data_IF_988422889982
#
_entry.id   IF_988422889982
#
_cell.length_a   1.000
_cell.length_b   1.000
_cell.length_c   1.000
_cell.angle_alpha   90.00
_cell.angle_beta   90.00
_cell.angle_gamma   90.00
#
_symmetry.space_group_name_H-M   'P 1'
#
loop_
_entity.id
_entity.type
_entity.pdbx_description
1 polymer ?
#
# COMPACT_ATOMS: atom_id res chain seq x y z
N UNK A 1 -23.50 14.45 33.93
CA UNK A 1 -23.65 13.52 32.85
C UNK A 1 -23.21 14.55 31.82
N UNK A 2 -22.28 13.78 30.75
CA UNK A 2 -21.76 14.90 29.72
C UNK A 2 -23.09 14.24 28.70
N UNK A 3 -23.67 14.80 27.95
CA UNK A 3 -24.33 14.46 27.10
C UNK A 3 -23.48 13.60 26.01
N UNK A 4 -23.88 12.42 25.75
CA UNK A 4 -23.38 11.56 24.49
C UNK A 4 -23.24 12.68 23.56
N UNK A 5 -21.78 12.84 22.47
CA UNK A 5 -21.84 13.58 21.44
C UNK A 5 -22.52 12.95 20.30
N UNK A 6 -23.03 13.99 19.60
CA UNK A 6 -24.06 13.42 18.37
C UNK A 6 -23.32 13.42 16.79
N UNK A 7 -21.79 13.10 17.36
CA UNK A 7 -21.32 12.76 15.94
C UNK A 7 -20.43 11.75 15.84
N UNK A 8 -20.64 11.26 17.12
CA UNK A 8 -19.94 9.79 17.57
C UNK A 8 -20.52 8.32 16.24
N UNK A 9 -22.23 8.23 16.21
CA UNK A 9 -22.24 7.22 15.60
C UNK A 9 -22.27 7.64 13.72
N UNK A 10 -22.13 8.93 13.41
CA UNK A 10 -21.56 9.36 12.06
C UNK A 10 -20.31 9.01 11.79
N UNK A 11 -19.40 9.17 12.86
CA UNK A 11 -17.73 9.04 12.79
C UNK A 11 -17.49 7.14 11.98
N UNK A 12 -18.16 6.43 13.12
CA UNK A 12 -17.83 5.48 13.27
C UNK A 12 -18.59 4.71 11.87
N UNK A 13 -19.79 5.31 11.48
CA UNK A 13 -20.54 4.64 10.48
C UNK A 13 -19.74 4.99 8.76
N UNK A 14 -19.13 6.47 8.99
CA UNK A 14 -17.94 6.89 8.02
C UNK A 14 -16.63 5.61 7.91
N UNK A 15 -16.11 5.36 9.18
CA UNK A 15 -15.25 4.29 9.03
C UNK A 15 -15.45 3.30 8.82
N UNK A 16 -16.62 2.70 8.84
CA UNK A 16 -16.65 1.23 8.50
C UNK A 16 -17.09 1.55 7.26
N UNK A 17 -17.87 2.35 6.89
CA UNK A 17 -17.59 2.59 5.08
C UNK A 17 -16.20 2.48 4.45
N UNK A 18 -15.62 3.02 5.26
CA UNK A 18 -13.96 3.30 4.30
C UNK A 18 -13.47 1.65 4.29
N UNK A 19 -13.40 0.96 5.58
CA UNK A 19 -13.20 0.09 5.53
C UNK A 19 -13.66 -1.33 4.10
N UNK A 20 -14.66 -0.90 4.43
CA UNK A 20 -15.42 -1.72 3.27
C UNK A 20 -15.24 -1.31 1.66
N UNK A 21 -15.07 0.24 1.94
CA UNK A 21 -14.53 0.15 0.21
C UNK A 21 -12.51 0.25 0.26
N UNK A 22 -12.03 -0.33 1.38
CA UNK A 22 -10.81 -0.57 1.37
C UNK A 22 -10.65 -1.71 1.06
N UNK A 23 -11.56 -3.07 1.69
CA UNK A 23 -11.77 -4.36 1.47
C UNK A 23 -13.05 -4.64 0.72
N UNK A 24 -13.49 -4.57 -0.49
CA UNK A 24 -14.83 -4.65 -1.08
C UNK A 24 -14.93 -6.22 -1.44
N UNK A 25 -14.17 -7.25 -1.47
CA UNK A 25 -14.90 -8.63 -1.30
C UNK A 25 -14.93 -9.17 0.02
N UNK A 26 -14.85 -8.48 1.08
CA UNK A 26 -15.61 -8.76 2.64
C UNK A 26 -16.86 -8.17 2.79
N UNK A 27 -17.60 -9.19 3.25
CA UNK A 27 -19.15 -9.01 4.01
C UNK A 27 -19.02 -8.16 4.65
N UNK A 28 -20.28 -7.18 5.16
CA UNK A 28 -20.02 -6.36 6.22
C UNK A 28 -20.01 -7.62 7.97
N UNK A 29 -20.32 -8.67 7.51
CA UNK A 29 -20.03 -9.67 8.39
C UNK A 29 -18.69 -9.80 9.06
N UNK A 30 -17.97 -10.21 7.81
CA UNK A 30 -16.76 -10.51 7.80
C UNK A 30 -16.06 -9.46 8.39
N UNK A 31 -15.81 -8.06 8.08
CA UNK A 31 -15.42 -7.05 8.70
C UNK A 31 -15.56 -6.77 10.20
N UNK A 32 -16.88 -6.95 10.70
CA UNK A 32 -17.42 -7.28 12.31
C UNK A 32 -16.45 -8.36 12.75
N UNK A 33 -16.43 -9.40 12.12
CA UNK A 33 -15.60 -10.34 12.80
C UNK A 33 -14.09 -10.02 12.91
N UNK A 34 -13.75 -9.61 11.64
CA UNK A 34 -12.20 -9.73 11.54
C UNK A 34 -11.99 -8.08 12.97
N UNK A 35 -13.01 -7.54 12.99
CA UNK A 35 -13.16 -6.07 14.00
C UNK A 35 -12.77 -6.96 15.50
N UNK A 36 -13.65 -7.94 15.75
CA UNK A 36 -13.83 -8.89 16.85
C UNK A 36 -12.34 -8.79 17.17
N UNK A 37 -11.70 -9.71 16.23
CA UNK A 37 -10.32 -10.06 16.30
C UNK A 37 -8.99 -9.48 16.61
N UNK A 38 -9.72 -8.07 16.61
CA UNK A 38 -8.71 -6.79 16.67
C UNK A 38 -9.24 -6.44 18.35
N UNK A 39 -10.19 -6.83 18.92
CA UNK A 39 -10.25 -6.48 20.09
C UNK A 39 -11.47 -5.62 20.43
N UNK A 40 -12.96 -5.39 19.49
CA UNK A 40 -13.94 -4.92 19.52
C UNK A 40 -14.90 -6.15 19.93
N UNK A 41 -14.86 -5.38 21.24
CA UNK A 41 -16.41 -6.52 22.25
C UNK A 41 -17.34 -5.34 22.11
N UNK A 42 -18.43 -6.21 23.08
CA UNK A 42 -19.89 -5.34 23.15
C UNK A 42 -20.11 -4.59 24.55
N UNK A 43 -18.68 -4.74 25.17
CA UNK A 43 -18.21 -3.46 26.52
C UNK A 43 -17.60 -2.71 25.51
N UNK A 44 -16.78 -2.63 24.46
CA UNK A 44 -16.44 -1.81 23.82
C UNK A 44 -16.67 -0.15 24.04
N UNK A 45 -16.23 1.17 24.42
CA UNK A 45 -16.57 2.46 24.09
C UNK A 45 -16.76 3.18 23.09
N UNK A 46 -17.82 4.01 22.66
CA UNK A 46 -17.22 4.64 21.22
C UNK A 46 -15.86 5.06 20.68
N UNK A 47 -15.05 5.22 22.41
CA UNK A 47 -13.88 6.23 21.57
C UNK A 47 -12.94 4.78 21.28
N UNK A 48 -12.84 3.48 21.82
CA UNK A 48 -12.36 2.68 21.65
C UNK A 48 -12.80 1.43 20.15
N UNK A 49 -14.00 1.71 19.96
CA UNK A 49 -14.19 1.32 18.86
C UNK A 49 -13.83 2.58 17.94
N UNK A 50 -13.45 3.72 17.64
CA UNK A 50 -13.26 4.65 16.74
C UNK A 50 -11.48 3.89 16.50
N UNK A 51 -11.15 4.04 17.99
CA UNK A 51 -9.16 3.48 18.03
C UNK A 51 -9.49 2.20 17.07
N UNK A 52 -9.96 1.23 17.51
CA UNK A 52 -10.18 0.10 16.81
C UNK A 52 -9.74 0.08 15.23
N UNK A 53 -11.39 0.94 14.51
CA UNK A 53 -11.75 1.08 13.27
C UNK A 53 -10.57 1.86 12.86
N UNK A 54 -9.93 3.01 13.43
CA UNK A 54 -8.02 3.60 12.67
C UNK A 54 -7.49 2.73 12.72
N UNK A 55 -7.36 1.99 13.41
CA UNK A 55 -5.90 1.18 13.10
C UNK A 55 -5.89 -0.11 12.07
N UNK A 56 -7.44 -0.55 12.44
CA UNK A 56 -7.48 -1.02 10.96
C UNK A 56 -7.10 -0.67 9.87
N UNK A 57 -7.52 0.72 9.41
CA UNK A 57 -7.39 1.77 8.56
C UNK A 57 -6.03 1.78 8.00
N UNK A 58 -5.43 1.98 9.32
CA UNK A 58 -3.86 2.08 9.34
C UNK A 58 -3.18 0.97 8.45
N UNK A 59 -3.50 -0.48 8.68
CA UNK A 59 -3.13 -1.66 8.13
C UNK A 59 -3.53 -1.58 6.68
N UNK A 60 -5.28 -1.06 6.38
CA UNK A 60 -5.48 -1.46 5.18
C UNK A 60 -5.93 -0.10 4.63
N UNK A 61 -4.98 1.25 3.96
CA UNK A 61 -5.46 2.32 3.65
C UNK A 61 -6.13 2.44 2.66
N UNK A 62 -7.31 3.18 2.46
CA UNK A 62 -7.75 3.58 1.15
C UNK A 62 -7.21 4.75 0.08
N UNK A 63 -6.56 4.98 0.31
CA UNK A 63 -5.51 5.63 -0.05
C UNK A 63 -3.96 6.13 0.37
N UNK A 64 -3.55 6.52 -0.68
CA UNK A 64 -1.98 6.43 -0.47
C UNK A 64 -1.90 7.86 -0.79
N UNK A 65 -1.11 9.30 -0.38
CA UNK A 65 -0.96 10.55 -0.25
C UNK A 65 0.98 10.50 -0.38
N UNK A 66 1.39 11.82 -0.77
CA UNK A 66 2.91 11.98 -0.36
C UNK A 66 3.65 11.95 0.81
N UNK A 67 2.09 12.69 2.02
CA UNK A 67 2.63 12.24 3.42
C UNK A 67 2.66 10.92 3.87
N UNK A 68 1.51 9.80 3.57
CA UNK A 68 1.79 8.49 3.86
C UNK A 68 3.49 8.37 3.49
N UNK A 69 3.85 8.31 2.07
CA UNK A 69 5.01 7.84 1.28
C UNK A 69 6.21 8.68 2.30
N UNK A 70 5.90 9.87 2.78
CA UNK A 70 7.07 10.26 3.89
C UNK A 70 7.49 10.52 5.22
N UNK A 71 6.69 9.14 5.41
CA UNK A 71 6.30 8.25 6.63
C UNK A 71 7.90 7.26 6.82
N UNK A 72 7.63 6.64 5.40
CA UNK A 72 9.12 5.81 5.46
C UNK A 72 8.03 4.51 5.41
N UNK A 73 7.02 3.93 5.54
CA UNK A 73 6.34 2.88 5.67
C UNK A 73 5.92 2.10 4.08
N UNK A 74 6.23 1.10 4.39
CA UNK A 74 6.21 0.35 2.85
C UNK A 74 4.75 -0.14 2.91
N UNK A 75 4.28 -0.18 1.15
CA UNK A 75 3.10 -0.20 0.95
C UNK A 75 3.15 -1.58 0.11
N UNK A 76 2.20 -2.43 0.41
CA UNK A 76 1.60 -3.13 -1.52
C UNK A 76 0.56 -2.86 -1.70
N UNK A 77 0.70 -2.43 -2.90
CA UNK A 77 -0.97 -2.41 -4.43
C UNK A 77 -0.78 -3.36 -4.93
N UNK A 78 -2.31 -3.84 -5.16
CA UNK A 78 -2.61 -4.53 -5.92
C UNK A 78 -3.86 -3.92 -7.05
N UNK A 79 -3.32 -3.97 -7.76
CA UNK A 79 -4.45 -3.73 -9.46
C UNK A 79 -5.06 -4.71 -10.19
N UNK A 80 -5.98 -4.98 -11.04
CA UNK A 80 -6.41 -5.39 -12.06
C UNK A 80 -6.41 -4.38 -13.22
N UNK A 81 -6.66 -4.97 -14.30
CA UNK A 81 -6.36 -4.34 -15.58
C UNK A 81 -5.83 -3.40 -16.02
N UNK A 82 -4.36 -4.01 -15.71
CA UNK A 82 -3.64 -4.93 -15.60
C UNK A 82 -3.92 -5.70 -14.27
N UNK A 83 -3.32 -7.02 -14.25
CA UNK A 83 -3.50 -7.76 -13.11
C UNK A 83 -2.04 -7.52 -12.67
N UNK A 84 -1.70 -6.87 -11.46
CA UNK A 84 -0.18 -6.35 -11.48
C UNK A 84 -0.02 -6.22 -9.69
N UNK A 85 0.90 -6.25 -9.08
CA UNK A 85 1.43 -6.12 -7.81
C UNK A 85 2.77 -5.19 -7.42
N UNK A 86 2.32 -4.09 -6.84
CA UNK A 86 3.59 -3.14 -6.26
C UNK A 86 3.92 -2.83 -5.48
N UNK A 87 4.84 -2.92 -4.90
CA UNK A 87 5.65 -2.54 -3.68
C UNK A 87 6.12 -1.29 -3.56
N UNK A 88 5.71 -0.17 -2.32
CA UNK A 88 6.28 1.09 -2.57
C UNK A 88 6.93 1.63 -1.14
N UNK A 89 7.71 1.89 -1.54
CA UNK A 89 8.27 2.79 -0.13
C UNK A 89 9.05 4.14 -0.08
N UNK A 90 8.40 5.02 0.39
CA UNK A 90 8.96 6.58 -0.51
C UNK A 90 8.79 6.83 -1.74
N UNK A 91 9.42 7.03 -2.15
CA UNK A 91 9.76 7.54 -4.02
C UNK A 91 9.77 6.41 -5.03
N UNK A 92 10.41 5.41 -3.99
CA UNK A 92 10.96 3.66 -4.87
C UNK A 92 9.27 2.85 -5.26
N UNK A 93 9.56 2.39 -6.58
CA UNK A 93 8.16 1.44 -6.82
C UNK A 93 9.28 0.24 -7.30
N UNK A 94 8.78 -0.91 -6.67
CA UNK A 94 8.87 -2.24 -7.30
C UNK A 94 7.83 -2.96 -7.79
N UNK A 95 7.57 -3.28 -9.05
CA UNK A 95 6.84 -3.49 -10.13
C UNK A 95 6.94 -5.34 -9.82
N UNK A 96 5.95 -6.46 -8.94
CA UNK A 96 6.39 -7.50 -9.05
C UNK A 96 5.79 -8.49 -10.22
N UNK A 97 6.94 -9.19 -10.65
CA UNK A 97 6.00 -10.09 -11.97
C UNK A 97 7.27 -11.45 -11.96
N UNK A 98 6.97 -12.03 -12.84
CA UNK A 98 8.26 -12.99 -12.68
C UNK A 98 9.78 -12.57 -13.06
N UNK A 99 10.31 -11.20 -13.65
CA UNK A 99 11.26 -10.60 -13.17
C UNK A 99 11.05 -9.23 -12.45
N UNK A 100 11.50 -9.02 -11.13
CA UNK A 100 10.76 -7.75 -10.53
C UNK A 100 11.66 -6.93 -11.11
N UNK A 101 11.15 -5.36 -11.30
CA UNK A 101 11.34 -4.29 -11.67
C UNK A 101 11.02 -3.27 -11.03
N UNK A 102 12.45 -2.22 -10.41
CA UNK A 102 12.36 -1.41 -9.35
C UNK A 102 13.11 -0.01 -10.43
N UNK A 103 12.07 1.11 -9.88
CA UNK A 103 12.12 2.36 -10.26
C UNK A 103 12.27 3.62 -8.77
N UNK A 104 12.20 4.48 -9.48
CA UNK A 104 12.56 5.58 -8.69
C UNK A 104 11.51 6.33 -9.58
N UNK A 105 10.40 6.94 -8.61
CA UNK A 105 9.87 8.63 -9.36
C UNK A 105 9.63 10.06 -8.40
N UNK A 106 8.87 10.29 -9.05
CA UNK A 106 9.33 12.01 -8.68
C UNK A 106 7.52 12.29 -7.95
N UNK A 107 6.68 12.00 -8.23
CA UNK A 107 5.34 12.01 -7.58
C UNK A 107 4.02 11.34 -7.56
N UNK A 108 3.13 10.55 -6.71
CA UNK A 108 2.63 9.93 -6.39
C UNK A 108 1.47 10.61 -7.25
N UNK A 109 0.60 10.81 -8.48
CA UNK A 109 -0.21 11.68 -8.93
C UNK A 109 -1.67 11.06 -8.30
N UNK A 110 -1.90 9.91 -7.84
CA UNK A 110 -3.12 9.25 -7.59
C UNK A 110 -2.44 8.20 -6.93
N UNK A 111 -3.19 7.47 -5.87
CA UNK A 111 -3.07 6.08 -5.25
C UNK A 111 -4.48 6.35 -4.27
N UNK A 112 -5.41 5.16 -5.27
CA UNK A 112 -6.53 5.20 -4.14
C UNK A 112 -7.54 3.95 -4.81
N UNK A 113 -7.99 3.51 -4.02
CA UNK A 113 -8.86 2.29 -4.46
C UNK A 113 -10.04 2.33 -5.57
N UNK A 114 -10.55 1.86 -6.09
CA UNK A 114 -11.30 1.59 -6.92
C UNK A 114 -10.60 2.78 -8.40
N UNK A 115 -9.31 3.47 -8.51
CA UNK A 115 -9.22 4.33 -9.35
C UNK A 115 -7.75 3.25 -9.61
N UNK A 116 -7.20 3.89 -11.29
CA UNK A 116 -6.20 3.67 -11.94
C UNK A 116 -5.12 3.92 -10.81
N UNK A 117 -3.95 3.70 -10.67
CA UNK A 117 -2.73 4.04 -9.97
C UNK A 117 -1.98 4.72 -10.84
N UNK A 118 -1.83 6.30 -10.53
CA UNK A 118 -0.70 7.20 -11.41
C UNK A 118 0.42 7.50 -10.59
N UNK A 119 1.08 7.53 -11.16
CA UNK A 119 2.75 7.91 -11.01
C UNK A 119 2.95 8.58 -11.80
N UNK A 120 3.82 9.62 -11.65
CA UNK A 120 4.26 10.95 -12.79
C UNK A 120 3.30 10.97 -13.92
N UNK A 121 3.37 11.14 -15.01
CA UNK A 121 3.18 11.06 -16.13
C UNK A 121 2.45 9.13 -16.56
N UNK A 122 2.73 8.25 -16.01
CA UNK A 122 2.27 7.11 -15.88
C UNK A 122 1.16 6.55 -15.32
N UNK A 123 0.46 5.80 -16.25
CA UNK A 123 -0.86 5.13 -15.71
C UNK A 123 -0.81 3.46 -15.43
N UNK A 124 -1.27 3.03 -14.10
CA UNK A 124 -1.03 1.52 -14.30
C UNK A 124 -3.02 1.61 -13.77
N UNK A 125 -3.03 0.07 -13.63
CA UNK A 125 -3.99 -0.76 -13.44
C UNK A 125 -4.80 -0.21 -12.40
N UNK A 126 -6.18 -0.98 -12.24
CA UNK A 126 -7.06 -0.03 -11.00
C UNK A 126 -6.81 -0.87 -10.10
N UNK A 127 -6.22 0.10 -9.00
CA UNK A 127 -6.26 -0.43 -7.90
C UNK A 127 -7.41 -1.46 -7.26
N UNK A 128 -7.48 -2.51 -6.57
CA UNK A 128 -8.15 -3.25 -5.65
C UNK A 128 -7.64 -3.17 -4.24
N UNK A 129 -6.57 -3.28 -3.88
CA UNK A 129 -6.53 -3.33 -2.65
C UNK A 129 -5.11 -2.62 -2.34
N UNK A 130 -4.60 -1.90 -1.20
CA UNK A 130 -3.39 -1.07 -0.28
C UNK A 130 -3.50 -1.99 0.79
N UNK A 131 -2.06 -2.32 1.04
CA UNK A 131 -1.48 -3.28 2.12
C UNK A 131 -0.73 -2.57 2.76
N UNK A 132 -0.83 -1.45 4.49
CA UNK A 132 0.56 -1.43 4.88
C UNK A 132 1.45 -2.48 5.46
N UNK A 133 2.82 -2.49 4.93
CA UNK A 133 3.66 -3.56 5.30
C UNK A 133 4.32 -3.20 6.44
N UNK A 134 4.30 -1.72 6.79
CA UNK A 134 5.18 -1.34 7.80
C UNK A 134 6.76 -0.82 7.33
N UNK A 135 7.41 -1.02 8.25
CA UNK A 135 8.50 -0.74 8.65
C UNK A 135 9.89 -2.08 7.82
N UNK A 136 9.21 -2.37 6.32
CA UNK A 136 10.03 -3.24 5.56
C UNK A 136 11.33 -2.15 5.39
N UNK A 137 12.78 -2.14 6.12
CA UNK A 137 13.86 -1.83 5.40
C UNK A 137 13.94 -2.61 4.05
N UNK A 138 13.83 -1.56 3.10
CA UNK A 138 14.54 -1.87 1.59
C UNK A 138 15.86 -2.57 1.55
N UNK A 139 15.57 -3.61 0.89
CA UNK A 139 17.50 -4.65 0.63
C UNK A 139 17.97 -3.04 0.36
N UNK A 140 19.25 -2.89 0.36
CA UNK A 140 20.70 -2.02 -0.07
C UNK A 140 19.85 -2.37 -1.84
N UNK A 141 19.74 -0.51 -2.72
CA UNK A 141 19.86 -1.11 -4.21
C UNK A 141 20.84 -1.97 -4.84
N UNK A 142 20.47 -2.89 -5.24
CA UNK A 142 21.39 -3.85 -5.87
C UNK A 142 21.84 -2.87 -7.28
N UNK A 143 22.89 -2.16 -6.79
CA UNK A 143 23.98 -1.62 -8.05
C UNK A 143 24.50 -2.76 -8.81
N UNK A 144 23.48 -2.85 -10.03
CA UNK A 144 23.81 -3.63 -11.15
C UNK A 144 25.08 -3.36 -11.64
N UNK A 145 26.07 -3.69 -11.55
CA UNK A 145 27.20 -3.85 -11.87
C UNK A 145 27.33 -4.84 -13.14
N UNK A 146 26.85 -4.15 -14.34
CA UNK A 146 27.57 -4.82 -15.55
C UNK A 146 28.78 -3.82 -15.34
N UNK A 147 29.84 -4.37 -15.20
CA UNK A 147 31.01 -4.36 -15.34
C UNK A 147 30.94 -5.06 -17.10
N UNK A 148 31.18 -3.94 -17.54
CA UNK A 148 31.69 -4.00 -19.41
C UNK A 148 33.10 -4.86 -19.13
N UNK A 149 33.50 -6.16 -19.55
CA UNK A 149 34.06 -6.54 -19.46
C UNK A 149 34.88 -6.32 -21.09
N UNK A 150 36.46 -5.76 -20.61
CA UNK A 150 37.34 -5.02 -22.05
C UNK A 150 37.41 -6.67 -22.32
N UNK A 151 37.06 -6.95 -23.59
CA UNK A 151 37.52 -7.51 -24.78
C UNK A 151 39.15 -7.77 -24.65
N UNK A 152 39.31 -8.26 -24.43
CA UNK A 152 40.87 -8.54 -24.54
C UNK A 152 41.18 -9.28 -26.07
N UNK A 153 41.18 -8.42 -27.11
CA UNK A 153 41.33 -9.06 -28.11
C UNK A 153 43.18 -9.46 -28.29
N UNK A 154 43.41 -10.81 -28.28
CA UNK A 154 44.66 -11.47 -28.49
C UNK A 154 45.07 -11.58 -29.99
N UNK A 155 46.28 -10.94 -30.14
CA UNK A 155 46.99 -10.74 -31.76
C UNK A 155 47.37 -12.48 -31.96
N UNK A 156 47.05 -12.54 -33.19
CA UNK A 156 48.16 -14.12 -33.35
C UNK A 156 48.71 -14.02 -33.71
N UNK A 157 49.99 -15.03 -33.00
CA UNK A 157 51.27 -15.08 -33.46
C UNK A 157 51.72 -15.65 -34.60
N UNK A 158 52.10 -16.23 -35.72
CA UNK A 158 52.38 -16.80 -36.44
C UNK A 158 53.87 -16.83 -36.53
N UNK A 159 54.28 -18.76 -36.32
CA UNK A 159 55.44 -19.05 -36.79
C UNK A 159 56.17 -19.36 -35.56
#
# INVERSE_FOLDING_TARGET
MTSPDPTTIPTILRLVENIWQGQPNLSLVAILDILRNHGLDWDSTPSDTIAILRAYLDDFPTTLSEDTLASGRTFRIRTTSPTSEFIICGHRIAALGNAPTTWEFEHLTRAEIHQPLRIDAHRYGVITHIDNLGDLTPPPPRVSSSRLRPFFTTPPRSC
#
